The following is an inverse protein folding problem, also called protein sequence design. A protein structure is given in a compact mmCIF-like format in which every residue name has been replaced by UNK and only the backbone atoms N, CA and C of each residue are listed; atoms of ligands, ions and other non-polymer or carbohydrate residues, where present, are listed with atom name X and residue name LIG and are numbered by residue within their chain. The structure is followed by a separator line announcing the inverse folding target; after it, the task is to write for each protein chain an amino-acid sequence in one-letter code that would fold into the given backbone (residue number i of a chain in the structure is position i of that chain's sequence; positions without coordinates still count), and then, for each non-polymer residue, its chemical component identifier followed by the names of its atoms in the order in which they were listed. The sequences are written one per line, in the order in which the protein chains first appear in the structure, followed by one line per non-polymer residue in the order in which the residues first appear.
data_IF_855245643026
#
_entry.id   IF_855245643026
#
_cell.length_a   1.000
_cell.length_b   1.000
_cell.length_c   1.000
_cell.angle_alpha   90.00
_cell.angle_beta   90.00
_cell.angle_gamma   90.00
#
_symmetry.space_group_name_H-M   'P 1'
#
loop_
_entity.id
_entity.type
_entity.pdbx_description
1 polymer ?
#
# COMPACT_ATOMS: atom_id res chain seq x y z
N UNK A 1 -20.16 -13.33 1.99
CA UNK A 1 -19.93 -13.89 2.96
C UNK A 1 -19.15 -15.44 2.83
N UNK A 2 -18.01 -15.60 3.26
CA UNK A 2 -16.55 -16.66 3.00
C UNK A 2 -17.63 -17.77 4.01
N UNK A 3 -17.23 -18.79 3.88
CA UNK A 3 -17.09 -19.43 5.25
C UNK A 3 -15.67 -19.74 5.65
N UNK A 4 -15.82 -20.08 6.51
CA UNK A 4 -14.42 -20.42 7.51
C UNK A 4 -12.77 -21.08 6.75
N UNK A 5 -13.49 -21.95 5.96
CA UNK A 5 -13.06 -22.78 5.12
C UNK A 5 -11.97 -22.44 4.05
N UNK A 6 -12.71 -21.55 3.26
CA UNK A 6 -12.74 -20.70 2.47
C UNK A 6 -11.56 -19.32 3.00
N UNK A 7 -11.53 -18.84 3.89
CA UNK A 7 -11.04 -18.13 4.46
C UNK A 7 -9.72 -18.58 4.82
N UNK A 8 -9.89 -20.07 5.75
CA UNK A 8 -8.32 -20.88 5.21
C UNK A 8 -7.72 -20.62 4.17
N UNK A 9 -8.17 -21.28 3.80
CA UNK A 9 -7.87 -21.42 2.42
C UNK A 9 -7.25 -20.31 1.44
N UNK A 10 -7.69 -18.81 1.25
CA UNK A 10 -7.34 -17.74 1.15
C UNK A 10 -5.64 -17.56 1.82
N UNK A 11 -5.56 -17.73 3.49
CA UNK A 11 -4.71 -17.32 4.10
C UNK A 11 -3.40 -18.03 3.93
N UNK A 12 -3.85 -20.21 3.76
CA UNK A 12 -2.82 -20.98 3.34
C UNK A 12 -2.00 -20.71 1.90
N UNK A 13 -2.73 -19.75 0.68
CA UNK A 13 -2.31 -19.46 -0.14
C UNK A 13 -1.26 -18.06 -0.26
N UNK A 14 -0.67 -17.89 1.31
CA UNK A 14 0.66 -17.23 1.10
C UNK A 14 1.20 -17.62 2.24
N UNK A 15 2.19 -18.51 1.58
CA UNK A 15 3.30 -19.54 1.54
C UNK A 15 4.05 -18.62 2.66
N UNK A 16 3.71 -17.00 2.79
CA UNK A 16 4.75 -16.34 3.91
C UNK A 16 4.02 -16.37 5.02
N UNK A 17 3.12 -17.19 5.29
CA UNK A 17 2.06 -16.81 6.27
C UNK A 17 1.95 -18.09 7.01
N UNK A 18 2.59 -18.19 8.85
CA UNK A 18 3.00 -19.78 9.53
C UNK A 18 1.54 -19.40 9.97
N UNK A 19 0.72 -20.51 10.15
CA UNK A 19 -0.54 -20.88 10.58
C UNK A 19 -0.34 -20.85 11.95
N UNK A 20 -0.74 -20.69 13.12
CA UNK A 20 -0.78 -20.96 14.35
C UNK A 20 -2.23 -21.49 14.95
N UNK A 21 -2.54 -22.49 15.53
CA UNK A 21 -3.76 -22.52 16.22
C UNK A 21 -3.79 -22.37 17.79
N UNK A 22 -4.64 -21.86 18.37
CA UNK A 22 -4.57 -21.58 19.44
C UNK A 22 -6.10 -21.63 20.30
N UNK A 23 -5.93 -22.02 21.31
CA UNK A 23 -7.26 -22.83 22.24
C UNK A 23 -8.31 -22.35 22.14
N UNK A 24 -9.24 -22.92 21.75
CA UNK A 24 -10.48 -22.44 21.83
C UNK A 24 -11.50 -22.58 20.36
N UNK A 25 -10.57 -23.29 19.05
CA UNK A 25 -10.97 -22.98 18.01
C UNK A 25 -10.31 -22.15 16.93
N UNK A 26 -10.04 -21.48 17.55
CA UNK A 26 -9.50 -19.97 16.87
C UNK A 26 -8.14 -20.52 16.41
N UNK A 27 -7.65 -20.06 14.96
CA UNK A 27 -6.41 -19.56 14.08
C UNK A 27 -5.84 -18.17 14.20
N UNK A 28 -4.71 -18.54 14.06
CA UNK A 28 -4.14 -17.09 13.96
C UNK A 28 -3.12 -17.09 12.87
N UNK A 29 -2.99 -16.49 12.16
CA UNK A 29 -1.71 -16.14 11.27
C UNK A 29 -0.35 -15.28 11.47
N UNK A 30 0.42 -15.64 11.20
CA UNK A 30 2.09 -14.87 12.00
C UNK A 30 2.74 -14.79 10.85
N UNK A 31 3.52 -13.93 10.03
CA UNK A 31 4.67 -13.64 8.73
C UNK A 31 6.20 -13.43 10.05
N UNK A 32 6.33 -14.77 9.46
CA UNK A 32 7.65 -14.75 10.58
C UNK A 32 8.58 -13.48 9.63
N UNK A 33 8.99 -13.31 8.80
CA UNK A 33 9.32 -12.25 7.91
C UNK A 33 9.63 -11.34 8.69
N UNK A 34 8.56 -10.38 9.73
CA UNK A 34 8.25 -9.42 9.89
C UNK A 34 9.58 -8.46 10.11
N UNK A 35 9.67 -7.21 9.85
CA UNK A 35 10.15 -5.81 10.32
C UNK A 35 9.98 -5.43 11.75
N UNK A 36 9.17 -5.73 12.37
CA UNK A 36 8.78 -4.96 13.52
C UNK A 36 8.51 -6.13 14.27
N UNK A 37 8.12 -5.74 15.55
CA UNK A 37 7.88 -6.35 16.51
C UNK A 37 6.63 -7.71 16.48
N UNK A 38 5.63 -6.98 15.66
CA UNK A 38 4.46 -7.26 15.35
C UNK A 38 4.72 -8.41 13.63
N UNK A 39 3.84 -9.67 14.01
CA UNK A 39 4.13 -11.14 13.23
C UNK A 39 2.71 -11.46 13.40
N UNK A 40 1.65 -10.99 14.03
CA UNK A 40 0.46 -11.36 13.93
C UNK A 40 -0.15 -11.21 12.58
N UNK A 41 -1.05 -11.49 11.83
CA UNK A 41 -1.28 -10.81 10.03
C UNK A 41 -2.89 -10.69 10.83
N UNK A 42 -3.26 -12.29 11.22
CA UNK A 42 -4.72 -12.73 11.16
C UNK A 42 -5.08 -13.16 13.36
N UNK A 43 -6.04 -12.63 13.07
CA UNK A 43 -6.28 -12.56 14.54
C UNK A 43 -7.70 -13.24 15.21
N UNK A 44 -7.63 -14.51 15.47
CA UNK A 44 -9.02 -15.27 16.35
C UNK A 44 -10.18 -15.49 14.78
N UNK A 45 -9.15 -15.90 13.92
CA UNK A 45 -10.21 -16.65 13.11
C UNK A 45 -10.97 -17.76 13.54
N UNK A 46 -12.73 -17.55 13.45
CA UNK A 46 -13.38 -18.68 13.92
C UNK A 46 -14.51 -19.54 13.29
N UNK A 47 -14.41 -20.71 13.78
CA UNK A 47 -15.78 -21.13 12.56
C UNK A 47 -16.97 -20.82 11.83
N UNK A 48 -16.96 -19.25 12.97
CA UNK A 48 -18.52 -18.66 12.50
C UNK A 48 -17.89 -17.62 11.24
N UNK A 49 -16.88 -17.58 10.68
CA UNK A 49 -16.04 -16.91 9.60
C UNK A 49 -16.01 -15.44 10.69
N UNK A 50 -15.97 -15.27 11.45
CA UNK A 50 -15.34 -13.95 12.09
C UNK A 50 -13.67 -14.07 12.22
N UNK A 51 -13.07 -12.77 12.15
CA UNK A 51 -11.80 -12.66 12.23
C UNK A 51 -11.55 -11.30 12.25
N UNK A 52 -9.86 -10.99 12.70
CA UNK A 52 -9.21 -9.69 12.94
C UNK A 52 -8.11 -9.99 11.81
N UNK A 53 -7.99 -8.79 10.86
CA UNK A 53 -6.61 -8.64 10.11
C UNK A 53 -6.01 -7.50 10.60
N UNK A 54 -4.73 -7.34 10.51
CA UNK A 54 -3.60 -6.19 11.13
C UNK A 54 -3.94 -5.32 9.96
N UNK A 55 -4.45 -4.30 10.20
CA UNK A 55 -4.34 -3.21 9.33
C UNK A 55 -3.35 -1.65 9.86
N UNK A 56 -3.44 -1.73 10.78
CA UNK A 56 -2.87 -0.74 12.10
C UNK A 56 -1.61 0.18 10.75
N UNK A 57 -0.58 -0.11 10.04
CA UNK A 57 -0.33 0.16 9.53
C UNK A 57 -0.47 0.87 7.79
N UNK A 58 -1.88 -0.05 7.65
CA UNK A 58 -2.33 0.63 5.80
C UNK A 58 -3.30 1.76 6.27
N UNK A 59 -3.41 2.36 5.44
CA UNK A 59 -4.25 3.70 5.65
C UNK A 59 -5.22 3.66 4.35
N UNK A 60 -6.60 4.00 4.78
CA UNK A 60 -7.77 3.97 4.08
C UNK A 60 -8.37 2.66 4.48
N UNK A 61 -8.29 1.69 5.78
CA UNK A 61 -9.23 1.12 6.07
C UNK A 61 -9.73 1.39 7.65
N UNK A 62 -10.99 0.86 8.11
CA UNK A 62 -11.43 1.42 9.28
C UNK A 62 -10.86 0.08 10.50
N UNK A 63 -9.49 0.31 11.35
CA UNK A 63 -8.93 0.04 11.96
C UNK A 63 -9.84 0.41 13.66
N UNK A 64 -9.94 -0.72 14.31
CA UNK A 64 -10.10 -0.64 16.05
C UNK A 64 -9.08 0.46 16.51
N UNK A 65 -8.68 0.57 18.01
CA UNK A 65 -7.32 1.36 18.58
C UNK A 65 -6.32 0.16 18.52
N UNK A 66 -6.46 -1.23 18.06
CA UNK A 66 -5.32 -1.89 17.83
C UNK A 66 -4.94 -2.33 16.62
N UNK A 67 -5.53 -1.44 15.97
CA UNK A 67 -5.67 -1.34 14.37
C UNK A 67 -5.12 -2.56 13.60
N UNK A 68 -6.92 -3.07 14.06
CA UNK A 68 -7.01 -4.30 13.34
C UNK A 68 -8.90 -4.22 13.16
N UNK A 69 -8.82 -4.74 11.95
CA UNK A 69 -9.42 -4.48 10.90
C UNK A 69 -10.73 -6.12 11.02
N UNK A 70 -11.95 -5.50 11.43
CA UNK A 70 -13.02 -7.22 10.94
C UNK A 70 -13.00 -7.70 9.70
N UNK A 71 -12.85 -8.63 9.76
CA UNK A 71 -13.07 -9.24 8.10
C UNK A 71 -14.39 -10.29 8.12
N UNK A 72 -15.22 -10.24 9.01
CA UNK A 72 -16.52 -10.76 9.20
C UNK A 72 -17.49 -11.22 7.57
N UNK A 73 -17.48 -9.61 6.89
CA UNK A 73 -18.06 -9.36 5.66
C UNK A 73 -17.42 -9.68 4.60
N UNK A 74 -16.16 -9.89 4.86
CA UNK A 74 -15.40 -9.59 3.28
C UNK A 74 -15.37 -10.59 2.63
N UNK A 75 -15.26 -10.50 1.37
CA UNK A 75 -15.13 -11.42 -0.22
C UNK A 75 -13.92 -11.75 0.01
N UNK A 76 -13.75 -12.62 -1.10
CA UNK A 76 -12.33 -13.61 -1.03
C UNK A 76 -11.45 -12.36 -1.78
N UNK A 77 -11.93 -11.94 -2.62
CA UNK A 77 -10.81 -10.77 -3.06
C UNK A 77 -10.53 -9.84 -2.12
N UNK A 78 -11.54 -9.10 -1.36
CA UNK A 78 -11.03 -7.85 -0.37
C UNK A 78 -10.21 -8.61 0.99
N UNK A 79 -10.61 -9.61 1.07
CA UNK A 79 -9.63 -10.51 2.32
C UNK A 79 -8.31 -11.00 1.97
N UNK A 80 -8.50 -11.06 0.33
CA UNK A 80 -6.81 -11.26 0.05
C UNK A 80 -5.99 -10.09 0.18
N UNK A 81 -6.64 -9.12 -0.33
CA UNK A 81 -6.06 -7.64 -0.01
C UNK A 81 -5.74 -7.17 0.63
N UNK A 82 -6.41 -7.41 2.04
CA UNK A 82 -5.60 -7.04 3.34
C UNK A 82 -5.20 -7.71 3.83
N UNK A 83 -4.81 -9.12 3.65
CA UNK A 83 -3.97 -9.73 3.73
C UNK A 83 -2.33 -9.71 3.44
N UNK A 84 -2.51 -9.31 2.09
CA UNK A 84 -1.34 -8.91 1.25
C UNK A 84 -0.80 -7.46 1.60
N UNK A 85 -1.17 -6.44 1.71
CA UNK A 85 -1.45 -5.29 2.19
C UNK A 85 -0.58 -5.20 3.72
N UNK A 86 -1.26 -6.21 4.64
CA UNK A 86 -0.92 -6.50 5.74
C UNK A 86 0.66 -6.79 5.93
N UNK A 87 0.62 -7.84 4.79
CA UNK A 87 2.01 -8.83 4.75
C UNK A 87 3.17 -7.69 4.30
N UNK A 88 2.91 -6.81 3.33
CA UNK A 88 4.07 -5.98 2.91
C UNK A 88 4.23 -5.00 3.83
N UNK A 89 2.83 -4.69 4.84
CA UNK A 89 3.46 -3.48 5.53
C UNK A 89 4.09 -3.86 6.53
N UNK A 90 3.97 -5.32 7.24
CA UNK A 90 5.17 -5.71 8.24
C UNK A 90 6.49 -6.26 7.49
N UNK A 91 6.84 -6.44 6.07
CA UNK A 91 7.51 -6.68 5.52
C UNK A 91 8.37 -5.68 5.23
N UNK A 92 8.04 -4.76 4.69
CA UNK A 92 8.47 -3.47 3.93
C UNK A 92 9.05 -2.72 5.34
N UNK A 93 10.63 -2.57 5.60
CA UNK A 93 10.83 -1.01 6.49
C UNK A 93 10.28 0.13 5.46
N UNK A 94 10.11 0.83 6.11
CA UNK A 94 9.35 2.36 5.66
C UNK A 94 9.93 2.83 3.99
N UNK A 95 9.28 1.97 3.00
CA UNK A 95 9.50 2.62 1.78
C UNK A 95 8.50 1.77 1.27
N UNK A 96 7.70 2.60 0.13
CA UNK A 96 6.83 2.17 -0.59
C UNK A 96 5.70 1.04 -0.96
N UNK A 97 4.83 1.25 -0.17
CA UNK A 97 3.61 0.52 -0.26
C UNK A 97 2.78 1.13 -1.07
N UNK A 98 2.61 0.62 -2.55
CA UNK A 98 1.74 0.75 -3.38
C UNK A 98 0.78 -0.14 -3.24
N UNK A 99 -0.19 0.17 -3.45
CA UNK A 99 -1.50 -0.64 -3.83
C UNK A 99 -2.06 -0.71 -5.43
N UNK A 100 -2.54 -1.86 -5.87
CA UNK A 100 -2.98 -1.96 -6.76
C UNK A 100 -4.62 -1.99 -6.96
N UNK A 101 -4.48 -1.68 -8.50
CA UNK A 101 -5.52 -0.79 -8.49
C UNK A 101 -7.20 -1.56 -8.60
N UNK A 102 -7.93 -0.97 -7.80
CA UNK A 102 -9.74 -0.95 -8.49
C UNK A 102 -10.35 0.03 -7.60
N UNK A 103 -10.33 1.56 -7.92
CA UNK A 103 -11.60 2.08 -7.95
C UNK A 103 -11.22 3.61 -8.19
N UNK A 104 -11.94 4.45 -9.09
CA UNK A 104 -11.88 5.74 -9.56
C UNK A 104 -12.65 6.57 -8.53
N UNK A 105 -12.41 6.90 -7.49
CA UNK A 105 -12.76 8.20 -6.68
C UNK A 105 -11.70 8.94 -6.30
N UNK A 106 -11.52 10.20 -6.80
CA UNK A 106 -10.63 11.70 -5.69
C UNK A 106 -9.95 11.44 -4.59
N UNK A 107 -9.54 12.65 -4.46
CA UNK A 107 -8.57 12.75 -3.35
C UNK A 107 -7.80 12.04 -2.46
N UNK A 108 -6.78 11.76 -1.95
CA UNK A 108 -6.15 13.12 -1.51
C UNK A 108 -4.32 12.30 -1.29
N UNK A 109 -3.71 13.32 -1.15
CA UNK A 109 -2.18 13.55 0.04
C UNK A 109 -1.81 12.27 0.00
N UNK A 110 -0.87 11.81 -1.03
CA UNK A 110 0.32 10.25 -0.45
C UNK A 110 1.47 11.07 -1.05
N UNK A 111 2.55 11.78 -0.27
CA UNK A 111 4.00 11.70 -0.96
C UNK A 111 4.31 11.67 -1.98
N UNK A 112 4.74 13.13 -2.33
CA UNK A 112 4.55 13.95 -2.99
C UNK A 112 5.64 14.37 -4.93
N UNK A 113 6.78 12.38 -4.49
CA UNK A 113 7.42 12.31 -5.95
C UNK A 113 7.28 12.37 -6.96
N UNK A 114 6.94 13.12 -7.72
CA UNK A 114 6.17 12.68 -9.16
C UNK A 114 7.36 12.95 -10.19
N UNK A 115 7.50 12.04 -10.99
CA UNK A 115 8.48 11.45 -11.95
C UNK A 115 7.93 12.24 -13.24
N UNK A 116 8.71 12.94 -13.95
CA UNK A 116 7.42 13.52 -15.17
C UNK A 116 8.86 13.26 -16.38
N UNK A 117 8.45 12.86 -17.56
CA UNK A 117 9.20 12.61 -18.90
C UNK A 117 8.83 13.02 -20.08
N UNK A 118 10.19 13.34 -20.96
CA UNK A 118 9.39 13.85 -22.08
C UNK A 118 9.58 13.39 -23.34
N UNK A 119 9.33 13.58 -24.70
CA UNK A 119 9.42 12.90 -26.01
C UNK A 119 10.99 12.43 -26.17
N UNK A 120 12.01 12.91 -25.78
CA UNK A 120 13.37 13.19 -25.93
C UNK A 120 13.92 12.43 -24.94
N UNK A 121 13.46 11.87 -24.25
CA UNK A 121 13.54 11.03 -22.69
C UNK A 121 14.17 11.29 -21.77
N UNK A 122 14.29 12.90 -21.28
CA UNK A 122 14.53 13.54 -20.56
C UNK A 122 13.64 13.45 -19.18
N UNK A 123 14.32 13.13 -17.81
CA UNK A 123 13.25 13.18 -17.14
C UNK A 123 13.55 14.12 -16.23
N UNK A 124 12.20 14.62 -15.74
CA UNK A 124 12.24 15.93 -14.53
C UNK A 124 11.74 15.05 -12.83
N UNK A 125 11.88 15.35 -11.65
CA UNK A 125 11.58 15.18 -10.35
C UNK A 125 11.28 16.25 -9.58
N UNK A 126 9.64 16.02 -9.59
CA UNK A 126 9.21 17.43 -8.85
C UNK A 126 9.02 16.59 -7.39
N UNK A 127 9.45 17.11 -6.51
CA UNK A 127 9.30 17.20 -4.86
C UNK A 127 9.04 18.13 -4.26
N UNK A 128 8.03 18.17 -3.49
CA UNK A 128 7.56 19.01 -2.63
C UNK A 128 7.74 18.61 -1.03
N UNK A 129 9.18 20.27 -0.52
CA UNK A 129 9.60 20.21 0.54
C UNK A 129 9.34 21.17 1.59
N UNK A 130 8.80 21.60 2.89
CA UNK A 130 8.90 22.90 2.97
C UNK A 130 7.75 24.04 2.73
N UNK A 131 7.13 23.10 2.35
CA UNK A 131 5.69 24.14 1.54
C UNK A 131 6.10 24.49 -0.24
N UNK A 132 7.40 24.24 -0.69
CA UNK A 132 7.94 24.69 -1.78
C UNK A 132 8.11 23.17 -3.11
N UNK A 133 7.94 23.36 -4.12
CA UNK A 133 7.95 22.33 -4.94
C UNK A 133 9.39 22.96 -6.05
N UNK A 134 9.96 21.24 -5.72
CA UNK A 134 11.50 21.26 -6.12
C UNK A 134 11.41 20.50 -7.33
N UNK A 135 11.52 21.16 -8.53
CA UNK A 135 12.34 20.36 -9.90
C UNK A 135 13.76 19.87 -9.96
N UNK A 136 13.54 18.68 -10.06
CA UNK A 136 15.06 18.13 -10.10
C UNK A 136 15.45 17.51 -11.33
N UNK A 137 16.31 17.92 -12.06
CA UNK A 137 17.09 17.25 -13.53
C UNK A 137 18.08 16.38 -13.10
N UNK A 138 17.43 14.95 -12.73
CA UNK A 138 18.18 13.42 -12.04
C UNK A 138 19.01 14.47 -10.74
N UNK A 139 20.05 14.70 -10.62
CA UNK A 139 20.65 14.96 -9.10
C UNK A 139 21.00 16.62 -9.34
N UNK A 140 20.37 16.91 -10.13
CA UNK A 140 20.51 18.34 -9.92
C UNK A 140 19.16 19.38 -9.67
N UNK A 141 19.62 20.26 -9.06
CA UNK A 141 18.02 21.35 -8.66
C UNK A 141 17.94 22.05 -9.79
N UNK A 142 16.32 22.11 -10.57
CA UNK A 142 16.51 22.73 -11.85
C UNK A 142 15.55 24.12 -11.39
N UNK A 143 14.19 24.37 -10.71
CA UNK A 143 13.41 25.06 -10.33
C UNK A 143 12.68 24.67 -9.32
N UNK A 144 12.38 26.04 -8.26
CA UNK A 144 11.34 26.03 -7.24
C UNK A 144 10.16 26.87 -7.36
N UNK A 145 9.08 25.84 -7.52
CA UNK A 145 7.78 27.06 -6.78
C UNK A 145 7.31 27.13 -5.38
N UNK A 146 5.94 27.67 -5.30
CA UNK A 146 5.54 27.85 -4.40
C UNK A 146 4.11 27.07 -4.69
N UNK A 147 3.71 26.89 -5.79
CA UNK A 147 2.61 26.52 -5.92
C UNK A 147 2.56 25.47 -6.95
N UNK A 148 1.63 24.15 -6.80
CA UNK A 148 1.69 23.04 -7.52
C UNK A 148 1.69 23.57 -9.17
N UNK A 149 0.51 24.13 -9.31
CA UNK A 149 0.30 24.78 -10.58
C UNK A 149 0.74 25.39 -11.62
N UNK A 150 1.70 26.20 -10.87
CA UNK A 150 3.33 26.58 -11.38
C UNK A 150 4.14 26.14 -11.75
N UNK A 151 4.35 24.72 -10.55
CA UNK A 151 5.73 23.96 -11.21
C UNK A 151 4.92 22.25 -12.27
N UNK A 152 3.43 22.50 -12.54
CA UNK A 152 3.04 21.33 -13.12
C UNK A 152 2.84 22.30 -14.73
N UNK A 153 2.54 23.35 -15.09
CA UNK A 153 2.60 24.41 -16.27
C UNK A 153 3.89 24.26 -16.60
N UNK A 154 4.76 24.44 -15.80
CA UNK A 154 6.06 24.70 -16.32
C UNK A 154 6.56 23.58 -16.99
N UNK A 155 6.11 21.94 -16.27
CA UNK A 155 6.61 20.58 -16.81
C UNK A 155 6.26 20.43 -18.20
N UNK A 156 4.96 20.96 -18.35
CA UNK A 156 4.00 21.07 -19.55
C UNK A 156 4.63 21.66 -20.58
N UNK A 157 4.87 23.03 -20.46
CA UNK A 157 5.28 24.02 -21.16
C UNK A 157 6.76 23.19 -22.32
N UNK A 158 7.54 23.05 -20.84
CA UNK A 158 8.65 22.42 -21.79
C UNK A 158 8.64 21.14 -22.06
N UNK A 159 7.26 20.61 -21.98
CA UNK A 159 7.13 19.48 -22.59
C UNK A 159 7.48 17.63 -21.83
N UNK A 160 7.34 17.76 -21.08
CA UNK A 160 7.41 17.16 -20.04
C UNK A 160 5.77 16.54 -19.56
N UNK A 161 5.74 15.08 -19.35
CA UNK A 161 4.33 14.89 -19.45
C UNK A 161 4.49 13.91 -17.85
N UNK A 162 3.67 13.75 -16.92
CA UNK A 162 3.70 12.31 -16.08
C UNK A 162 3.96 11.56 -16.97
N UNK A 163 5.19 10.81 -16.08
CA UNK A 163 5.67 9.36 -16.96
C UNK A 163 4.52 8.43 -16.53
N UNK A 164 4.46 8.05 -17.12
CA UNK A 164 3.56 6.39 -16.72
C UNK A 164 4.85 6.13 -16.76
N UNK A 165 4.89 5.38 -14.84
CA UNK A 165 5.72 4.51 -14.74
C UNK A 165 6.25 2.81 -15.38
N UNK A 166 7.42 3.19 -15.76
CA UNK A 166 7.83 2.00 -16.42
C UNK A 166 7.44 0.37 -16.57
N UNK A 167 6.76 -0.08 -17.84
CA UNK A 167 6.78 -1.23 -17.39
C UNK A 167 7.63 -2.36 -17.18
N UNK A 168 7.53 -2.67 -15.61
CA UNK A 168 8.71 -3.93 -15.36
C UNK A 168 8.60 -5.14 -16.80
N UNK A 169 9.49 -4.76 -17.59
CA UNK A 169 9.95 -5.74 -18.65
C UNK A 169 10.42 -7.60 -18.46
N UNK A 170 9.89 -8.37 -19.11
CA UNK A 170 10.59 -9.93 -18.91
C UNK A 170 11.55 -9.59 -19.66
#
# INVERSE_FOLDING_TARGET
MLTFDQKLEIALSFPELSRSDVSMGRVNFQFDGSAYDRKNVIYHLHKNGNGYVYAGLLSGYETDDKGLVNIRDYSAEELRLIIEASIRSLSEAPETAAPSARSARKTNKKARLQLWANKDGQTLQLKHEDELWFIYAGLNLDMVFESFEEAEQYLLEEGFSIAPEPPEHS
#
